data_IF_568604803730
#
_entry.id   IF_568604803730
#
_cell.length_a   1.000
_cell.length_b   1.000
_cell.length_c   1.000
_cell.angle_alpha   90.00
_cell.angle_beta   90.00
_cell.angle_gamma   90.00
#
_symmetry.space_group_name_H-M   'P 1'
#
loop_
_entity.id
_entity.type
_entity.pdbx_description
1 polymer ?
#
# COMPACT_ATOMS: atom_id res chain seq x y z
N UNK A 1 23.41 -14.56 13.84
CA UNK A 1 22.47 -13.71 13.90
C UNK A 1 20.85 -14.24 13.94
N UNK A 2 20.24 -13.79 14.53
CA UNK A 2 18.65 -14.19 14.19
C UNK A 2 18.36 -13.64 12.62
N UNK A 3 17.80 -14.32 11.54
CA UNK A 3 17.28 -13.65 10.24
C UNK A 3 16.76 -12.87 10.46
N UNK A 4 16.54 -11.77 10.05
CA UNK A 4 15.40 -10.29 10.27
C UNK A 4 13.85 -10.99 8.97
N UNK A 5 12.99 -10.95 9.36
CA UNK A 5 11.79 -11.28 8.61
C UNK A 5 10.47 -10.43 8.63
N UNK A 6 10.22 -9.47 9.65
CA UNK A 6 9.88 -8.54 9.69
C UNK A 6 9.74 -7.31 9.21
N UNK A 7 8.96 -6.57 8.43
CA UNK A 7 9.24 -5.16 8.72
C UNK A 7 7.79 -4.11 8.94
N UNK A 8 8.08 -3.50 9.73
CA UNK A 8 6.96 -2.12 9.92
C UNK A 8 6.87 -0.66 9.39
N UNK A 9 5.91 -0.41 8.96
CA UNK A 9 5.54 0.44 7.71
C UNK A 9 4.44 1.77 9.24
N UNK A 10 4.97 2.22 9.74
CA UNK A 10 3.98 3.52 10.38
C UNK A 10 3.49 4.55 9.25
N UNK A 11 2.24 3.68 8.58
CA UNK A 11 1.35 4.90 7.98
C UNK A 11 0.14 5.30 8.49
N UNK A 12 -0.10 5.74 9.81
CA UNK A 12 -0.68 6.75 10.77
C UNK A 12 -1.10 8.21 10.32
N UNK A 13 0.24 8.75 9.94
CA UNK A 13 0.25 9.82 9.89
C UNK A 13 -0.83 10.95 8.55
N UNK A 14 -1.07 11.89 9.54
CA UNK A 14 -2.11 12.74 8.54
C UNK A 14 -1.38 13.41 7.12
N UNK A 15 -0.25 13.68 7.31
CA UNK A 15 0.51 14.29 5.97
C UNK A 15 0.15 15.28 5.71
N UNK A 16 -0.08 16.13 6.42
CA UNK A 16 -0.14 17.96 6.65
C UNK A 16 0.50 18.68 5.70
N UNK A 17 1.57 18.24 5.57
CA UNK A 17 2.59 18.86 4.70
C UNK A 17 2.45 18.95 3.01
N UNK A 18 1.46 17.78 2.64
CA UNK A 18 0.85 17.76 1.82
C UNK A 18 -0.73 18.49 1.52
N UNK A 19 -1.32 19.02 2.50
CA UNK A 19 -2.51 19.93 1.78
C UNK A 19 -2.62 20.77 0.86
N UNK A 20 -3.48 20.60 -0.06
CA UNK A 20 -4.75 19.87 0.06
C UNK A 20 -4.84 18.46 -0.52
N UNK A 21 -3.65 17.85 -1.23
CA UNK A 21 -4.15 16.47 -1.76
C UNK A 21 -4.02 15.35 -1.10
N UNK A 22 -3.67 15.22 0.16
CA UNK A 22 -3.92 14.69 1.30
C UNK A 22 -4.83 14.57 2.38
N UNK A 23 -5.89 15.75 2.08
CA UNK A 23 -7.11 15.60 2.80
C UNK A 23 -8.46 14.16 2.39
N UNK A 24 -8.17 14.11 1.05
CA UNK A 24 -8.73 12.65 0.96
C UNK A 24 -8.02 11.36 0.34
N UNK A 25 -6.57 11.80 0.08
CA UNK A 25 -5.93 10.27 0.20
C UNK A 25 -4.72 10.83 0.59
N UNK A 26 -4.56 9.42 1.39
CA UNK A 26 -3.08 8.91 2.79
C UNK A 26 -1.96 9.08 1.59
N UNK A 27 -1.28 10.53 2.47
CA UNK A 27 -0.02 10.65 1.15
C UNK A 27 0.81 9.47 1.04
N UNK A 28 0.85 8.07 1.53
CA UNK A 28 1.26 6.97 1.47
C UNK A 28 1.10 6.25 -0.03
N UNK A 29 -0.05 6.62 -0.15
CA UNK A 29 -0.75 6.56 -1.86
C UNK A 29 -0.66 7.39 -2.65
N UNK A 30 0.45 8.69 -2.44
CA UNK A 30 0.76 9.31 -3.53
C UNK A 30 1.49 8.64 -4.69
N UNK A 31 1.31 8.56 -5.96
CA UNK A 31 1.60 7.84 -7.11
C UNK A 31 3.49 8.35 -7.26
N UNK A 32 4.13 7.53 -7.79
CA UNK A 32 5.36 7.88 -8.48
C UNK A 32 5.27 7.08 -9.43
N UNK A 33 5.09 7.48 -10.34
CA UNK A 33 4.61 7.12 -11.58
C UNK A 33 3.37 6.38 -11.41
N UNK A 34 3.41 4.78 -11.72
CA UNK A 34 1.95 4.30 -11.56
C UNK A 34 1.84 3.47 -10.17
N UNK A 35 2.59 3.36 -9.22
CA UNK A 35 2.43 2.74 -8.10
C UNK A 35 2.58 3.59 -6.98
N UNK A 36 1.75 3.74 -6.33
CA UNK A 36 1.59 4.08 -4.81
C UNK A 36 3.12 3.99 -3.74
N UNK A 37 3.29 5.21 -3.44
CA UNK A 37 4.79 4.98 -2.21
C UNK A 37 5.21 4.19 -1.35
N UNK A 38 3.55 3.56 -1.20
CA UNK A 38 4.16 2.43 -0.22
C UNK A 38 3.84 1.41 -0.68
N UNK A 39 3.82 1.10 -1.77
CA UNK A 39 4.23 -0.19 -2.48
C UNK A 39 5.51 -0.37 -2.86
N UNK A 40 6.64 0.54 -3.40
CA UNK A 40 7.59 0.87 -3.59
C UNK A 40 8.59 0.50 -2.46
N UNK A 41 7.90 1.13 -1.11
CA UNK A 41 8.52 0.47 0.22
C UNK A 41 8.31 -1.20 0.48
N UNK A 42 7.39 -1.50 0.23
CA UNK A 42 6.86 -3.55 0.10
C UNK A 42 7.76 -3.96 -0.88
N UNK A 43 7.73 -3.60 -1.88
CA UNK A 43 8.61 -4.05 -2.46
C UNK A 43 10.06 -4.33 -2.28
N UNK A 44 10.74 -2.85 -1.94
CA UNK A 44 12.23 -2.94 -1.02
C UNK A 44 12.29 -3.88 -0.13
N UNK A 45 11.32 -4.26 0.83
CA UNK A 45 11.25 -4.94 1.95
C UNK A 45 11.14 -6.00 1.87
N UNK A 46 10.60 -6.83 0.66
CA UNK A 46 10.25 -8.30 -0.33
C UNK A 46 11.83 -8.51 -0.97
N UNK A 47 12.53 -7.64 -1.63
CA UNK A 47 13.75 -7.53 -2.02
C UNK A 47 14.88 -7.90 -1.12
N UNK A 48 14.48 -7.73 0.48
CA UNK A 48 15.51 -7.72 1.40
C UNK A 48 14.98 -9.30 1.68
N UNK A 49 13.93 -9.60 1.82
CA UNK A 49 14.06 -11.09 2.24
C UNK A 49 12.87 -11.08 3.28
N UNK A 50 12.29 -9.59 3.61
CA UNK A 50 11.15 -9.71 4.81
C UNK A 50 10.16 -10.53 4.07
N UNK A 51 9.99 -11.39 4.68
CA UNK A 51 8.07 -12.49 4.95
C UNK A 51 7.19 -11.38 5.67
N UNK A 52 7.25 -10.87 6.54
CA UNK A 52 5.75 -10.67 7.29
C UNK A 52 6.11 -9.00 7.13
N UNK A 53 5.01 -8.17 6.61
CA UNK A 53 4.79 -6.92 6.77
C UNK A 53 3.58 -6.42 7.36
N UNK A 54 3.91 -5.32 8.67
CA UNK A 54 3.15 -5.11 9.28
C UNK A 54 3.05 -3.61 9.23
N UNK A 55 1.75 -3.67 9.04
CA UNK A 55 1.29 -1.67 8.43
C UNK A 55 0.67 -1.58 9.96
N UNK A 56 0.91 -0.06 10.72
CA UNK A 56 0.43 0.50 11.47
C UNK A 56 -0.50 1.68 11.00
N UNK A 57 -1.73 1.68 11.03
CA UNK A 57 -2.63 2.58 10.52
C UNK A 57 -3.59 3.10 11.27
N UNK A 58 -4.39 4.23 11.16
CA UNK A 58 -5.22 5.15 12.29
C UNK A 58 -6.68 4.93 11.43
N UNK A 59 -7.58 4.85 11.80
CA UNK A 59 -8.92 4.33 11.50
C UNK A 59 -9.51 5.20 10.46
N UNK A 60 -8.69 6.12 9.59
CA UNK A 60 -9.21 6.94 8.45
C UNK A 60 -8.54 6.89 7.68
N UNK A 61 -7.28 5.33 7.73
CA UNK A 61 -6.79 4.84 6.32
C UNK A 61 -6.84 3.64 5.61
N UNK A 62 -8.05 2.82 5.98
CA UNK A 62 -8.40 1.40 5.43
C UNK A 62 -7.79 1.51 3.93
N UNK A 63 -8.07 2.96 3.13
CA UNK A 63 -7.45 2.86 2.02
C UNK A 63 -5.74 2.14 1.67
N UNK A 64 -5.42 2.07 2.23
CA UNK A 64 -3.62 1.28 2.18
C UNK A 64 -3.91 0.10 2.74
N UNK A 65 -4.71 -0.05 3.72
CA UNK A 65 -5.26 -2.06 3.68
C UNK A 65 -5.66 -2.33 2.75
N UNK A 66 -6.84 -1.46 2.00
CA UNK A 66 -7.66 -2.51 0.88
C UNK A 66 -6.65 -2.45 -0.33
N UNK A 67 -6.13 -1.21 -0.77
CA UNK A 67 -4.83 -1.03 -1.48
C UNK A 67 -4.48 -2.79 -1.63
N UNK A 68 -3.26 -3.36 -0.92
CA UNK A 68 -2.97 -4.70 -0.74
C UNK A 68 -3.86 -5.59 -0.66
N UNK A 69 -4.87 -5.56 -0.24
CA UNK A 69 -6.33 -6.83 -0.82
C UNK A 69 -6.60 -7.25 -1.96
N UNK A 70 -6.84 -8.21 -2.46
CA UNK A 70 -7.34 -9.32 -3.57
C UNK A 70 -8.64 -8.49 -3.58
N UNK A 71 -9.43 -8.17 -4.85
CA UNK A 71 -10.22 -7.56 -5.29
C UNK A 71 -10.96 -8.57 -6.15
N UNK A 72 -11.71 -9.37 -5.42
CA UNK A 72 -12.57 -10.83 -6.07
C UNK A 72 -13.47 -9.98 -7.56
N UNK A 73 -14.35 -8.68 -6.85
CA UNK A 73 -14.85 -8.20 -8.20
C UNK A 73 -14.43 -7.27 -9.17
N UNK A 74 -13.08 -6.63 -8.69
CA UNK A 74 -12.27 -6.54 -10.02
C UNK A 74 -11.87 -7.14 -10.91
N UNK A 75 -11.55 -8.41 -10.72
CA UNK A 75 -10.91 -9.73 -11.38
C UNK A 75 -11.80 -10.10 -11.84
N UNK A 76 -13.22 -10.64 -11.33
CA UNK A 76 -14.92 -10.84 -12.22
C UNK A 76 -14.54 -9.67 -13.60
N UNK A 77 -14.82 -8.29 -13.10
CA UNK A 77 -15.03 -7.54 -14.06
C UNK A 77 -14.14 -7.45 -15.41
N UNK A 78 -12.78 -7.51 -14.84
CA UNK A 78 -11.83 -7.63 -15.74
C UNK A 78 -11.65 -8.69 -16.89
N UNK A 79 -12.10 -9.73 -16.40
CA UNK A 79 -11.97 -11.12 -16.71
C UNK A 79 -13.00 -11.19 -18.08
N UNK A 80 -14.60 -10.71 -17.68
CA UNK A 80 -15.58 -10.49 -18.34
C UNK A 80 -15.18 -9.65 -19.53
N UNK A 81 -14.12 -8.78 -19.14
CA UNK A 81 -13.86 -7.30 -20.39
C UNK A 81 -12.69 -8.02 -20.99
N UNK A 82 -11.86 -9.31 -20.77
CA UNK A 82 -10.67 -9.94 -21.38
C UNK A 82 -9.48 -8.95 -21.37
N UNK A 83 -9.18 -8.31 -19.90
CA UNK A 83 -8.21 -7.51 -19.54
C UNK A 83 -7.87 -7.98 -18.79
N UNK A 84 -6.44 -8.24 -18.95
CA UNK A 84 -5.27 -8.95 -17.89
C UNK A 84 -4.97 -6.92 -17.23
N UNK A 85 -4.45 -7.76 -15.65
CA UNK A 85 -4.17 -6.83 -14.72
C UNK A 85 -2.56 -6.23 -14.89
#
# INVERSE_FOLDING_TARGET
MNKIRKAIFPVAGLGTRFLPATKSIPKEMLTILDRPIIEWAVIEAYKAGIEEMIFVISSNKKNILKHFQRSEILESTLNTKKKEI
#
